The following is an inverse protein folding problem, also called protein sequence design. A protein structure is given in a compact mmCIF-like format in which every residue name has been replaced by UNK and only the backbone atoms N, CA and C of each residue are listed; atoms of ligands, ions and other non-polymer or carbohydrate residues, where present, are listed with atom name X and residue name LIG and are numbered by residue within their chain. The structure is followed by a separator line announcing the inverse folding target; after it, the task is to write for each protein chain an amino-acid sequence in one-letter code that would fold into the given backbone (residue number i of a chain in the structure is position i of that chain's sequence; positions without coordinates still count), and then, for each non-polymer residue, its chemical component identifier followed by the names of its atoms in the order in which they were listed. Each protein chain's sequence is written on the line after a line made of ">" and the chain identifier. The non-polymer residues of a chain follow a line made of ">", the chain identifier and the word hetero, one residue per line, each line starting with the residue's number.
data_IF_879776339331
#
_entry.id   IF_879776339331
#
_cell.length_a   1.000
_cell.length_b   1.000
_cell.length_c   1.000
_cell.angle_alpha   90.00
_cell.angle_beta   90.00
_cell.angle_gamma   90.00
#
_symmetry.space_group_name_H-M   'P 1'
#
loop_
_entity.id
_entity.type
_entity.pdbx_description
1 polymer ?
#
# COMPACT_ATOMS: atom_id res chain seq x y z
N UNK A 1 4.31 -35.52 3.05
CA UNK A 1 4.09 -33.98 2.95
C UNK A 1 2.89 -34.12 1.85
N UNK A 2 2.02 -33.22 2.32
CA UNK A 2 0.97 -32.91 0.91
C UNK A 2 1.15 -32.45 -0.29
N UNK A 3 0.33 -33.13 -0.85
CA UNK A 3 0.86 -32.77 -2.40
C UNK A 3 0.80 -31.06 -2.85
N UNK A 4 1.50 -30.75 -3.61
CA UNK A 4 1.77 -29.50 -3.38
C UNK A 4 0.77 -28.44 -4.40
N UNK A 5 -0.30 -29.60 -5.35
CA UNK A 5 -1.29 -28.98 -5.76
C UNK A 5 -2.86 -28.46 -5.03
N UNK A 6 -2.32 -28.56 -3.25
CA UNK A 6 -2.87 -28.79 -2.46
C UNK A 6 -2.36 -27.85 -1.47
N UNK A 7 -1.83 -27.19 -1.47
CA UNK A 7 -1.00 -26.04 -0.92
C UNK A 7 -1.88 -24.93 -1.33
N UNK A 8 -2.48 -23.77 -0.88
CA UNK A 8 -2.93 -22.61 -1.08
C UNK A 8 -1.49 -21.65 -1.44
N UNK A 9 -1.44 -21.48 -2.65
CA UNK A 9 -0.28 -21.22 -2.87
C UNK A 9 -0.12 -19.53 -3.22
N UNK A 10 -1.15 -18.60 -3.19
CA UNK A 10 -1.44 -17.30 -2.82
C UNK A 10 -1.35 -16.59 -1.63
N UNK A 11 -1.15 -15.12 -1.56
CA UNK A 11 -1.28 -14.51 -0.92
C UNK A 11 -0.49 -15.14 0.83
N UNK A 12 -1.49 -14.68 1.78
CA UNK A 12 -0.79 -15.03 3.22
C UNK A 12 -0.37 -16.64 3.61
N UNK A 13 -1.56 -16.95 2.82
CA UNK A 13 -1.51 -18.79 2.52
C UNK A 13 0.24 -19.59 2.45
N UNK A 14 0.74 -18.72 1.75
CA UNK A 14 2.18 -19.13 1.03
C UNK A 14 2.75 -18.47 2.40
N UNK A 15 3.19 -17.68 2.83
CA UNK A 15 3.87 -17.83 3.97
C UNK A 15 3.55 -17.89 5.28
N UNK A 16 2.25 -18.53 5.56
CA UNK A 16 1.95 -19.16 7.31
C UNK A 16 1.51 -20.61 6.99
N UNK A 17 1.18 -21.11 5.69
CA UNK A 17 1.05 -23.06 5.34
C UNK A 17 1.95 -23.24 5.05
N UNK A 18 2.60 -22.92 3.44
CA UNK A 18 3.68 -23.77 2.73
C UNK A 18 4.91 -23.72 3.30
N UNK A 19 5.12 -22.26 3.88
CA UNK A 19 6.68 -22.28 4.40
C UNK A 19 7.08 -22.91 5.49
N UNK A 20 5.56 -22.47 6.90
CA UNK A 20 5.90 -23.16 7.63
C UNK A 20 5.44 -24.93 7.49
N UNK A 21 5.01 -25.57 6.39
CA UNK A 21 4.99 -26.83 6.39
C UNK A 21 6.61 -27.45 5.80
N UNK A 22 7.09 -26.45 5.03
CA UNK A 22 8.32 -26.69 4.57
C UNK A 22 9.28 -26.63 5.93
N UNK A 23 9.78 -25.74 6.71
CA UNK A 23 10.27 -25.43 7.74
C UNK A 23 10.11 -26.86 8.68
N UNK A 24 9.05 -27.40 9.02
CA UNK A 24 8.53 -28.50 9.40
C UNK A 24 9.40 -29.96 9.29
N UNK A 25 10.13 -29.75 7.92
CA UNK A 25 10.46 -31.08 7.50
C UNK A 25 12.41 -31.08 7.74
N UNK A 26 12.94 -29.90 8.19
CA UNK A 26 14.33 -29.50 8.95
C UNK A 26 14.52 -30.85 9.79
N UNK A 27 15.57 -31.06 10.20
CA UNK A 27 15.51 -31.76 11.42
C UNK A 27 15.81 -31.00 12.33
N UNK A 28 15.41 -31.52 14.25
CA UNK A 28 14.74 -30.42 14.84
C UNK A 28 14.94 -29.30 15.44
N UNK A 29 16.12 -29.51 15.62
CA UNK A 29 17.36 -28.16 15.80
C UNK A 29 17.37 -27.16 14.83
N UNK A 30 17.56 -27.48 13.88
CA UNK A 30 17.47 -26.49 12.79
C UNK A 30 16.18 -25.65 12.23
N UNK A 31 15.19 -26.67 12.46
CA UNK A 31 14.11 -26.33 12.37
C UNK A 31 13.46 -25.37 13.33
N UNK A 32 13.77 -25.57 14.73
CA UNK A 32 13.50 -24.36 15.61
C UNK A 32 14.15 -22.79 14.78
N UNK A 33 15.64 -22.92 15.33
CA UNK A 33 16.34 -21.60 14.98
C UNK A 33 15.62 -21.18 13.45
N UNK A 34 15.30 -22.14 12.25
CA UNK A 34 15.17 -21.33 10.94
C UNK A 34 13.60 -20.68 11.10
N UNK A 35 12.76 -21.39 12.10
CA UNK A 35 11.52 -21.06 12.45
C UNK A 35 11.43 -19.21 12.95
N UNK A 36 12.36 -19.33 13.86
CA UNK A 36 12.83 -17.85 14.68
C UNK A 36 12.78 -16.96 13.81
N UNK A 37 14.17 -16.89 13.44
CA UNK A 37 14.33 -16.59 12.04
C UNK A 37 13.99 -15.72 11.06
N UNK A 38 12.54 -16.82 10.91
CA UNK A 38 11.55 -16.35 9.35
C UNK A 38 10.48 -15.54 9.81
N UNK A 39 10.20 -15.90 11.19
CA UNK A 39 9.11 -15.12 12.27
C UNK A 39 9.56 -14.04 11.99
N UNK A 40 10.84 -13.32 12.57
CA UNK A 40 11.20 -12.17 13.19
C UNK A 40 11.90 -11.60 11.93
N UNK A 41 11.84 -12.11 10.73
CA UNK A 41 12.06 -11.48 9.20
C UNK A 41 10.85 -10.84 9.32
N UNK A 42 9.74 -11.14 8.74
CA UNK A 42 8.56 -10.83 8.72
C UNK A 42 7.75 -9.95 9.45
N UNK A 43 8.36 -10.11 10.95
CA UNK A 43 8.03 -9.18 11.78
C UNK A 43 9.04 -7.81 11.42
N UNK A 44 10.35 -7.83 11.10
CA UNK A 44 10.96 -6.50 11.02
C UNK A 44 10.60 -6.02 9.55
N UNK A 45 10.36 -6.88 8.36
CA UNK A 45 9.73 -6.38 7.56
C UNK A 45 8.24 -5.38 7.74
N UNK A 46 7.40 -6.38 8.29
CA UNK A 46 5.90 -5.65 8.53
C UNK A 46 6.48 -3.84 9.83
N UNK A 47 6.89 -4.36 10.51
CA UNK A 47 7.28 -2.77 11.24
C UNK A 47 8.24 -1.95 10.48
N UNK A 48 8.94 -1.93 9.88
CA UNK A 48 9.99 -0.83 8.80
C UNK A 48 8.39 -0.52 8.22
N UNK A 49 7.61 -1.11 6.95
CA UNK A 49 6.79 -0.91 6.33
C UNK A 49 6.01 0.40 6.90
N UNK A 50 4.95 0.23 8.15
CA UNK A 50 4.57 0.47 9.34
C UNK A 50 4.91 2.14 9.84
N UNK A 51 6.11 1.85 10.20
CA UNK A 51 6.68 3.13 10.21
C UNK A 51 6.76 3.97 9.88
N UNK A 52 7.03 3.94 8.37
CA UNK A 52 6.88 4.72 7.55
C UNK A 52 5.76 5.18 6.54
N UNK A 53 4.63 4.57 7.08
CA UNK A 53 3.14 4.69 7.00
C UNK A 53 2.86 5.67 7.81
N UNK A 54 2.62 5.43 9.11
CA UNK A 54 2.19 6.50 10.26
C UNK A 54 3.12 7.59 10.55
N UNK A 55 4.52 7.44 10.02
CA UNK A 55 5.24 9.21 9.97
C UNK A 55 4.73 9.92 8.88
N UNK A 56 4.03 9.23 7.53
CA UNK A 56 3.68 10.04 6.62
C UNK A 56 2.26 10.96 7.13
N UNK A 57 1.76 9.60 7.83
CA UNK A 57 0.05 10.58 8.29
C UNK A 57 0.93 11.26 9.76
N UNK A 58 1.01 11.10 10.41
CA UNK A 58 1.72 12.07 11.50
C UNK A 58 1.99 13.28 10.68
N UNK A 59 2.76 13.07 9.56
CA UNK A 59 3.32 14.30 8.94
C UNK A 59 2.21 15.48 8.55
N UNK A 60 1.41 14.48 7.59
CA UNK A 60 0.04 15.28 7.33
C UNK A 60 -0.68 15.96 7.36
N UNK A 61 -0.96 15.17 9.15
CA UNK A 61 -1.53 15.51 10.23
C UNK A 61 -1.22 17.09 10.35
N UNK A 62 0.11 17.30 11.15
CA UNK A 62 0.51 17.85 11.40
C UNK A 62 0.52 19.42 10.62
N UNK A 63 0.81 19.31 8.91
CA UNK A 63 0.55 20.19 8.06
C UNK A 63 -0.67 20.81 7.90
N UNK A 64 -1.86 19.92 8.79
CA UNK A 64 -3.58 20.90 8.65
C UNK A 64 -3.24 22.02 9.38
N UNK A 65 -4.07 23.03 9.69
CA UNK A 65 -3.84 24.09 10.70
C UNK A 65 -4.63 23.88 11.68
N UNK A 66 -5.46 22.52 11.72
CA UNK A 66 -6.20 22.63 13.15
C UNK A 66 -5.46 21.72 13.70
N UNK A 67 -4.24 20.66 13.74
CA UNK A 67 -3.14 20.11 14.57
C UNK A 67 -1.68 20.58 14.06
N UNK A 68 -1.85 21.80 13.54
CA UNK A 68 -0.48 22.37 13.16
C UNK A 68 -0.11 22.68 14.75
N UNK A 69 -0.52 23.19 15.75
CA UNK A 69 -0.07 23.80 17.06
C UNK A 69 -0.51 22.41 18.19
N UNK A 70 -1.00 21.57 17.68
CA UNK A 70 -0.58 20.29 18.65
C UNK A 70 0.70 19.68 18.64
N UNK A 71 0.76 19.52 20.05
CA UNK A 71 2.33 18.50 20.51
C UNK A 71 2.60 17.18 19.47
N UNK A 72 3.46 17.26 18.96
CA UNK A 72 3.69 15.98 18.26
C UNK A 72 3.47 14.27 18.67
N UNK A 73 4.02 14.59 20.08
CA UNK A 73 3.18 13.17 21.10
C UNK A 73 1.59 13.06 21.00
N UNK A 74 1.55 13.96 21.06
CA UNK A 74 -0.40 13.56 20.88
C UNK A 74 -0.55 13.89 19.78
N UNK A 75 0.05 14.04 18.54
CA UNK A 75 -0.94 13.83 17.28
C UNK A 75 -0.30 12.04 17.10
N UNK A 76 0.89 11.78 17.57
CA UNK A 76 1.38 10.04 17.05
C UNK A 76 0.62 9.13 17.66
N UNK A 77 0.17 9.37 19.04
CA UNK A 77 -0.91 9.12 19.89
C UNK A 77 -2.04 8.70 19.26
N UNK A 78 -2.77 9.60 18.79
CA UNK A 78 -4.07 9.82 18.22
C UNK A 78 -3.81 9.15 17.25
N UNK A 79 -2.75 8.97 16.46
CA UNK A 79 -2.72 7.88 15.07
C UNK A 79 -2.28 7.07 15.63
N UNK A 80 -1.79 6.63 16.16
CA UNK A 80 -1.66 4.75 16.80
C UNK A 80 -3.00 4.32 17.63
N UNK A 81 -3.15 5.16 18.20
CA UNK A 81 -4.70 5.07 19.03
C UNK A 81 -5.66 4.48 18.18
N UNK A 82 -5.80 5.48 16.95
CA UNK A 82 -6.98 5.62 15.61
C UNK A 82 -6.63 4.17 14.39
N UNK A 83 -5.63 3.91 14.41
CA UNK A 83 -5.11 2.76 13.71
C UNK A 83 -5.23 1.50 14.59
N UNK A 84 -4.71 1.53 15.70
CA UNK A 84 -5.48 0.13 16.44
C UNK A 84 -6.84 0.12 16.63
N UNK A 85 -7.36 1.08 16.94
CA UNK A 85 -9.38 0.93 16.94
C UNK A 85 -9.53 0.21 15.21
N UNK A 86 -9.03 0.56 14.29
CA UNK A 86 -9.47 0.65 13.11
C UNK A 86 -8.67 -1.18 12.64
N UNK A 87 -7.77 -1.52 13.10
CA UNK A 87 -7.63 -3.30 13.23
C UNK A 87 -8.23 -4.01 13.82
N UNK A 88 -8.93 -3.49 14.98
CA UNK A 88 -10.17 -4.28 15.49
C UNK A 88 -10.83 -5.38 15.11
N UNK A 89 -11.78 -5.24 13.90
CA UNK A 89 -12.30 -6.07 13.25
C UNK A 89 -11.68 -7.22 12.16
N UNK A 90 -9.57 -6.65 12.62
CA UNK A 90 -9.24 -8.10 11.96
C UNK A 90 -8.67 -9.27 12.66
N UNK A 91 -8.57 -8.99 13.77
CA UNK A 91 -8.46 -9.73 14.86
C UNK A 91 -9.61 -10.49 15.14
N UNK A 92 -10.94 -10.33 14.86
CA UNK A 92 -12.10 -10.97 15.18
C UNK A 92 -11.76 -12.56 14.65
N UNK A 93 -13.08 -13.42 14.81
CA UNK A 93 -12.85 -14.81 14.21
C UNK A 93 -12.86 -14.58 12.46
N UNK A 94 -13.81 -13.33 12.08
CA UNK A 94 -14.21 -13.06 10.83
C UNK A 94 -12.68 -12.17 10.25
N UNK A 95 -11.59 -12.33 10.52
CA UNK A 95 -10.75 -11.91 10.40
C UNK A 95 -10.06 -12.10 9.03
N UNK A 96 -9.62 -13.35 9.14
CA UNK A 96 -9.52 -13.83 7.96
C UNK A 96 -10.19 -12.91 6.54
N UNK A 97 -11.81 -12.87 6.45
CA UNK A 97 -12.01 -12.39 5.51
C UNK A 97 -12.20 -10.82 5.59
N UNK A 98 -11.84 -10.29 6.36
CA UNK A 98 -11.74 -8.39 6.72
C UNK A 98 -10.26 -8.23 5.83
N UNK A 99 -9.09 -9.06 6.21
CA UNK A 99 -7.93 -9.10 5.88
C UNK A 99 -7.90 -9.27 4.32
N UNK A 100 -8.29 -10.36 3.81
CA UNK A 100 -8.57 -11.05 2.29
C UNK A 100 -9.30 -9.74 1.43
N UNK A 101 -10.71 -9.28 2.00
CA UNK A 101 -11.04 -8.42 1.18
C UNK A 101 -10.10 -6.94 1.20
N UNK A 102 -9.21 -6.63 2.41
CA UNK A 102 -8.62 -5.67 2.71
C UNK A 102 -7.21 -6.03 1.42
N UNK A 103 -6.95 -6.79 1.64
CA UNK A 103 -5.63 -7.32 0.47
C UNK A 103 -6.25 -7.02 -1.43
N UNK A 104 -7.12 -8.14 -1.68
CA UNK A 104 -7.44 -8.36 -2.92
C UNK A 104 -8.25 -6.87 -3.42
N UNK A 105 -8.63 -5.98 -2.47
CA UNK A 105 -9.43 -4.73 -2.89
C UNK A 105 -9.15 -3.48 -2.51
N UNK A 106 -7.65 -3.63 -1.66
CA UNK A 106 -6.99 -2.48 -0.85
C UNK A 106 -6.21 -1.89 -1.91
N UNK A 107 -6.47 -1.03 -2.89
CA UNK A 107 -6.03 0.40 -3.26
C UNK A 107 -4.86 -0.04 -4.44
N UNK A 108 -4.27 -1.27 -5.11
CA UNK A 108 -3.74 -1.31 -6.64
C UNK A 108 -3.96 -0.13 -7.31
N UNK A 109 -5.39 0.03 -7.74
CA UNK A 109 -5.92 0.56 -8.86
C UNK A 109 -6.37 2.05 -8.27
N UNK A 110 -6.37 2.44 -7.04
CA UNK A 110 -6.78 3.83 -6.56
C UNK A 110 -4.71 4.43 -7.01
N UNK A 111 -3.49 3.61 -6.36
CA UNK A 111 -2.52 3.83 -5.88
C UNK A 111 -1.90 4.75 -7.14
N UNK A 112 -1.85 4.13 -7.91
CA UNK A 112 -1.52 4.52 -9.56
C UNK A 112 -2.16 5.48 -10.18
N UNK A 113 -3.50 5.80 -9.94
CA UNK A 113 -3.91 7.05 -10.77
C UNK A 113 -3.81 7.76 -9.44
N UNK A 114 -3.42 8.00 -8.42
CA UNK A 114 -2.60 9.00 -7.50
C UNK A 114 -1.91 9.64 -8.13
N UNK A 115 -0.65 8.22 -7.71
CA UNK A 115 0.80 7.87 -8.62
C UNK A 115 1.11 8.98 -9.68
N UNK A 116 0.30 8.26 -10.66
CA UNK A 116 0.14 8.77 -12.08
C UNK A 116 -0.32 10.50 -11.87
N UNK A 117 -1.20 10.85 -11.17
CA UNK A 117 -1.45 11.80 -11.33
C UNK A 117 -0.40 13.25 -10.65
N UNK A 118 0.11 12.31 -9.64
CA UNK A 118 1.17 12.94 -9.04
C UNK A 118 2.24 13.37 -9.92
N UNK A 119 2.85 12.02 -10.45
CA UNK A 119 4.09 12.02 -11.58
C UNK A 119 3.52 12.85 -11.97
N UNK A 120 2.69 13.64 -13.31
CA UNK A 120 2.28 14.62 -14.40
C UNK A 120 2.19 16.07 -13.45
N UNK A 121 1.89 16.06 -12.26
CA UNK A 121 1.92 17.25 -10.94
C UNK A 121 3.58 17.46 -11.58
N UNK A 122 3.83 16.60 -10.91
CA UNK A 122 5.84 16.77 -10.72
C UNK A 122 6.16 16.96 -12.19
N UNK A 123 6.52 16.28 -13.08
CA UNK A 123 6.75 16.37 -14.04
C UNK A 123 6.81 17.23 -15.41
N UNK A 124 5.56 17.68 -15.14
CA UNK A 124 4.99 18.83 -16.21
C UNK A 124 4.31 19.92 -15.47
N UNK A 125 3.80 20.61 -14.49
CA UNK A 125 3.52 21.53 -14.08
C UNK A 125 4.23 22.03 -13.14
N UNK A 126 5.19 21.75 -12.15
CA UNK A 126 6.80 21.87 -12.03
C UNK A 126 7.74 21.78 -12.53
N UNK A 127 7.50 20.96 -13.71
CA UNK A 127 8.92 21.13 -15.03
C UNK A 127 10.00 20.59 -14.50
N UNK A 128 11.26 20.66 -16.10
CA UNK A 128 12.13 19.83 -15.06
C UNK A 128 13.37 21.06 -14.93
N UNK A 129 12.95 22.36 -15.13
CA UNK A 129 13.93 23.22 -14.13
C UNK A 129 13.87 23.55 -12.90
N UNK A 130 12.42 23.16 -12.29
CA UNK A 130 12.24 23.27 -11.17
C UNK A 130 13.12 21.90 -10.38
N UNK A 131 12.81 20.67 -10.83
CA UNK A 131 13.53 19.59 -10.78
C UNK A 131 15.06 20.20 -10.53
N UNK A 132 15.63 20.31 -11.69
CA UNK A 132 17.11 20.59 -11.69
C UNK A 132 17.49 21.80 -10.91
N UNK A 133 16.91 22.46 -10.68
CA UNK A 133 17.57 23.20 -9.37
C UNK A 133 16.92 23.09 -7.85
N UNK A 134 16.22 21.79 -7.39
CA UNK A 134 16.23 21.24 -6.83
C UNK A 134 17.02 20.58 -5.69
N UNK A 135 17.46 19.25 -7.26
CA UNK A 135 18.80 18.24 -7.25
C UNK A 135 20.25 19.47 -7.03
N UNK A 136 20.22 21.10 -7.76
CA UNK A 136 21.53 21.57 -7.71
C UNK A 136 21.44 21.86 -6.29
N UNK A 137 20.33 22.28 -5.38
CA UNK A 137 20.36 23.21 -4.19
C UNK A 137 20.31 21.62 -2.89
N UNK A 138 20.46 20.85 -3.33
CA UNK A 138 20.43 19.37 -2.24
C UNK A 138 21.79 18.67 -2.87
N UNK A 139 22.00 18.40 -3.43
CA UNK A 139 23.15 17.62 -3.99
C UNK A 139 24.52 18.06 -4.95
N UNK A 140 24.40 19.81 -5.02
CA UNK A 140 25.62 20.43 -5.22
C UNK A 140 25.68 20.03 -7.14
N UNK A 141 24.67 19.54 -7.88
CA UNK A 141 24.94 18.98 -9.11
C UNK A 141 23.51 18.99 -10.13
N UNK A 142 23.32 18.76 -11.03
CA UNK A 142 22.40 18.76 -12.03
C UNK A 142 22.25 17.31 -12.11
N UNK A 143 21.00 16.88 -11.86
CA UNK A 143 20.49 15.54 -12.17
C UNK A 143 21.19 14.81 -13.47
N UNK A 144 21.37 13.37 -13.86
CA UNK A 144 22.07 12.95 -15.05
C UNK A 144 20.20 13.15 -15.62
N UNK A 145 20.57 13.08 -17.11
CA UNK A 145 19.61 13.20 -18.52
C UNK A 145 18.91 11.95 -18.51
N UNK A 146 19.71 10.88 -18.08
CA UNK A 146 18.80 9.45 -17.91
C UNK A 146 17.46 9.41 -17.30
N UNK A 147 18.16 9.99 -15.44
CA UNK A 147 16.75 10.02 -14.80
C UNK A 147 15.68 10.71 -14.77
N UNK A 148 16.28 12.15 -15.20
CA UNK A 148 15.05 13.17 -16.09
C UNK A 148 14.01 12.30 -16.96
N UNK A 149 14.50 11.47 -17.56
CA UNK A 149 14.02 10.85 -19.04
C UNK A 149 13.43 9.62 -18.47
N UNK A 150 13.72 9.19 -17.54
CA UNK A 150 12.73 7.74 -16.47
C UNK A 150 11.65 8.91 -15.76
N UNK A 151 12.19 9.67 -15.09
CA UNK A 151 11.10 10.48 -13.87
C UNK A 151 9.89 11.16 -14.62
N UNK A 152 10.33 11.45 -15.99
CA UNK A 152 9.68 12.58 -16.88
C UNK A 152 8.98 11.85 -17.94
N UNK A 153 9.02 10.50 -18.13
CA UNK A 153 8.82 10.00 -19.69
C UNK A 153 8.26 8.24 -18.82
N UNK A 154 8.80 7.80 -18.33
CA UNK A 154 9.22 5.75 -18.07
C UNK A 154 7.54 5.84 -16.99
N UNK A 155 8.22 6.61 -16.24
CA UNK A 155 7.57 6.44 -14.60
C UNK A 155 6.20 6.81 -14.70
N UNK A 156 5.56 7.64 -15.33
CA UNK A 156 4.27 7.96 -15.92
C UNK A 156 3.55 7.05 -16.39
N UNK A 157 3.86 6.81 -17.47
CA UNK A 157 3.61 5.93 -18.67
C UNK A 157 3.49 4.68 -18.11
N UNK A 158 4.33 3.81 -16.99
CA UNK A 158 4.47 3.01 -16.38
C UNK A 158 2.95 2.40 -15.07
N UNK A 159 2.77 3.93 -14.76
CA UNK A 159 1.97 4.09 -13.44
C UNK A 159 0.56 4.12 -14.56
N UNK A 160 0.48 4.85 -15.94
CA UNK A 160 -0.88 5.07 -16.86
C UNK A 160 -0.88 3.13 -16.60
N UNK A 161 0.03 2.86 -17.43
CA UNK A 161 -0.19 0.99 -17.84
C UNK A 161 -0.92 0.42 -16.98
N UNK A 162 0.15 0.09 -15.94
CA UNK A 162 -0.54 -0.65 -14.45
C UNK A 162 -2.08 -0.57 -13.86
N UNK A 163 -2.29 1.08 -13.76
CA UNK A 163 -3.69 1.27 -13.85
C UNK A 163 -4.52 0.70 -14.71
N UNK A 164 -4.51 0.89 -16.47
CA UNK A 164 -5.22 0.00 -17.01
C UNK A 164 -4.92 -1.38 -17.15
N UNK A 165 -4.30 -1.68 -16.98
CA UNK A 165 -4.01 -4.06 -16.73
C UNK A 165 -4.73 -3.48 -15.28
N UNK A 166 -4.59 -3.11 -14.44
CA UNK A 166 -5.62 -3.01 -13.22
C UNK A 166 -7.17 -2.69 -13.58
N UNK A 167 -7.28 -1.94 -13.70
CA UNK A 167 -8.68 -1.82 -14.29
C UNK A 167 -9.21 -3.45 -15.25
N UNK A 168 -8.58 -2.92 -16.00
CA UNK A 168 -9.29 -4.96 -17.07
C UNK A 168 -9.45 -5.53 -16.04
N UNK A 169 -8.70 -6.18 -15.35
CA UNK A 169 -8.31 -6.88 -14.19
C UNK A 169 -9.17 -7.18 -13.22
N UNK A 170 -10.06 -6.25 -12.80
CA UNK A 170 -11.27 -6.02 -11.88
C UNK A 170 -12.35 -6.02 -12.63
N UNK A 171 -12.60 -6.26 -13.99
CA UNK A 171 -13.97 -6.51 -14.71
C UNK A 171 -14.20 -7.42 -15.59
N UNK A 172 -15.18 -7.86 -15.24
CA UNK A 172 -16.41 -7.37 -13.85
C UNK A 172 -15.94 -7.81 -12.62
N UNK A 173 -17.01 -6.91 -11.43
CA UNK A 173 -16.76 -6.62 -10.53
C UNK A 173 -16.49 -7.95 -9.94
N UNK A 174 -15.26 -8.60 -9.17
CA UNK A 174 -15.63 -10.19 -8.81
C UNK A 174 -16.77 -10.00 -7.47
N UNK A 175 -17.71 -11.34 -7.62
CA UNK A 175 -18.49 -11.46 -6.79
C UNK A 175 -18.45 -12.57 -5.81
N UNK A 176 -17.20 -13.24 -5.38
CA UNK A 176 -16.38 -14.13 -4.82
C UNK A 176 -15.31 -13.61 -4.17
N UNK A 177 -15.33 -13.70 -2.63
CA UNK A 177 -13.83 -13.83 -2.08
C UNK A 177 -13.75 -15.49 -1.35
N UNK A 178 -12.58 -16.03 -1.91
CA UNK A 178 -12.55 -17.42 -1.34
C UNK A 178 -13.12 -18.56 -2.07
N UNK A 179 -14.38 -18.58 -1.46
CA UNK A 179 -15.33 -19.57 -1.16
C UNK A 179 -16.45 -19.31 -1.27
N UNK A 180 -16.90 -18.14 -1.52
CA UNK A 180 -18.45 -17.39 -1.23
C UNK A 180 -18.50 -16.07 -2.17
N UNK A 181 -20.17 -16.00 -2.17
CA UNK A 181 -20.16 -14.97 -2.67
C UNK A 181 -20.33 -13.85 -1.98
N UNK A 182 -19.63 -12.88 -2.71
CA UNK A 182 -19.28 -11.45 -1.60
C UNK A 182 -20.48 -10.70 -1.25
N UNK A 183 -20.62 -10.83 -0.06
CA UNK A 183 -22.41 -9.96 0.28
C UNK A 183 -22.20 -8.47 -0.31
N UNK A 184 -23.31 -8.54 -0.17
CA UNK A 184 -23.88 -6.85 -0.75
C UNK A 184 -23.40 -5.82 -0.35
N UNK A 185 -22.95 -5.41 0.96
CA UNK A 185 -22.01 -5.21 1.92
C UNK A 185 -20.78 -4.53 2.14
N UNK A 186 -19.93 -6.12 1.65
CA UNK A 186 -18.65 -6.03 1.12
C UNK A 186 -18.73 -5.82 0.02
N UNK A 187 -19.16 -5.75 -0.99
CA UNK A 187 -19.01 -5.13 -2.89
C UNK A 187 -19.08 -3.69 -2.38
N UNK A 188 -20.34 -3.44 -1.72
CA UNK A 188 -20.77 -1.61 -2.00
C UNK A 188 -19.09 -1.52 -0.94
N UNK A 189 -18.84 -1.62 0.15
CA UNK A 189 -17.37 -1.44 0.69
C UNK A 189 -15.91 -1.49 0.16
N UNK A 190 -16.06 -2.72 -0.62
CA UNK A 190 -14.66 -2.78 -1.28
C UNK A 190 -14.33 -1.68 -2.87
N UNK A 191 -16.11 -1.35 -3.17
CA UNK A 191 -16.08 -0.13 -4.20
C UNK A 191 -15.67 1.00 -3.62
N UNK A 192 -16.24 0.92 -2.26
CA UNK A 192 -15.62 2.58 -1.70
C UNK A 192 -13.97 2.70 -1.40
N UNK A 193 -13.90 1.60 -1.50
CA UNK A 193 -12.18 1.11 -0.92
C UNK A 193 -11.50 1.83 -2.26
N UNK A 194 -11.69 1.08 -3.30
CA UNK A 194 -11.26 1.02 -4.43
C UNK A 194 -11.62 2.06 -5.54
N UNK A 195 -12.74 2.99 -5.15
CA UNK A 195 -12.77 4.31 -6.03
C UNK A 195 -12.66 5.01 -5.45
N UNK A 196 -12.98 5.56 -3.85
CA UNK A 196 -13.14 6.39 -3.43
C UNK A 196 -11.82 7.84 -3.42
N UNK A 197 -10.19 6.84 -3.17
CA UNK A 197 -9.48 8.16 -3.34
C UNK A 197 -9.24 8.59 -4.74
N UNK A 198 -9.36 7.75 -5.68
CA UNK A 198 -9.26 7.98 -7.40
C UNK A 198 -10.15 9.27 -7.19
N UNK A 199 -11.14 9.27 -6.86
CA UNK A 199 -12.48 10.24 -7.19
C UNK A 199 -11.89 11.39 -6.43
N UNK A 200 -11.29 11.54 -5.17
CA UNK A 200 -11.01 11.95 -4.03
C UNK A 200 -9.49 12.75 -4.77
N UNK A 201 -8.61 12.47 -5.38
CA UNK A 201 -7.95 12.84 -6.33
C UNK A 201 -8.11 13.98 -7.37
N UNK A 202 -8.98 13.38 -8.06
CA UNK A 202 -9.74 13.76 -9.29
C UNK A 202 -10.21 15.00 -8.78
N UNK A 203 -11.35 15.28 -7.85
CA UNK A 203 -11.60 16.02 -7.07
C UNK A 203 -10.94 17.19 -6.74
N UNK A 204 -9.79 16.53 -5.79
CA UNK A 204 -8.70 17.78 -5.56
C UNK A 204 -8.11 19.25 -6.38
N UNK A 205 -7.95 18.18 -7.77
CA UNK A 205 -7.13 18.61 -8.89
C UNK A 205 -8.09 19.62 -9.56
N UNK A 206 -9.81 19.29 -9.49
CA UNK A 206 -10.58 20.31 -9.85
C UNK A 206 -11.03 21.58 -9.20
N UNK A 207 -10.79 21.43 -7.73
CA UNK A 207 -10.68 22.61 -6.89
C UNK A 207 -9.57 23.38 -7.05
N UNK A 208 -9.57 24.48 -7.14
CA UNK A 208 -8.46 25.59 -7.34
C UNK A 208 -8.16 26.02 -5.97
N UNK A 209 -6.94 26.55 -6.06
CA UNK A 209 -6.25 26.30 -4.95
C UNK A 209 -6.67 27.56 -4.35
N UNK A 210 -7.29 27.89 -3.14
CA UNK A 210 -7.84 28.67 -2.55
C UNK A 210 -6.56 29.49 -1.62
#
# INVERSE_FOLDING_TARGET
>A
GAPIDKLDLTGFGITFVAYTQGLASFPNIAAQAFSVVFFLMIITLGIDTQIGVTEAVITFAKETPLLARAPTWAVTVLTCVSFWALSLPCTTDAGYFWVTLLWDYGNFMSMFIVAGFGLLGSCYFAGLGWHNHASELLRGKRENWFLLFFWRVVNPILCFALFGISAVSISPYPTSLANGVLPLGGQVLSGFMNFAPAVLTVLAILIPPL
#
